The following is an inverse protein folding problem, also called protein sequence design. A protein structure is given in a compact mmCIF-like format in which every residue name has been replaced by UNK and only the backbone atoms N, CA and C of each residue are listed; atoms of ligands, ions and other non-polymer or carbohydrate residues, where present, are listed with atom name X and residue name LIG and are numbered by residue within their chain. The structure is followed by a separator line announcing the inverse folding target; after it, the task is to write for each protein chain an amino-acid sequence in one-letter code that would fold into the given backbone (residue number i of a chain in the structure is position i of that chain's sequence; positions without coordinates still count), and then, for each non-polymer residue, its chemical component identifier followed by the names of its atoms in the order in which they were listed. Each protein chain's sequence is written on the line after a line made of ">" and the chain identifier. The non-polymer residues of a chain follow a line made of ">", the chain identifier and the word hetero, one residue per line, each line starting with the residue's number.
data_IF_171023397712
#
_entry.id   IF_171023397712
#
_cell.length_a   1.000
_cell.length_b   1.000
_cell.length_c   1.000
_cell.angle_alpha   90.00
_cell.angle_beta   90.00
_cell.angle_gamma   90.00
#
_symmetry.space_group_name_H-M   'P 1'
#
loop_
_entity.id
_entity.type
_entity.pdbx_description
1 polymer ?
#
# COMPACT_ATOMS: atom_id res chain seq x y z
N UNK A 1 3.93 -7.57 10.54
CA UNK A 1 2.52 -7.95 10.16
C UNK A 1 2.71 -8.81 9.07
N UNK A 2 2.79 -9.64 8.66
CA UNK A 2 2.47 -10.35 7.11
C UNK A 2 2.11 -9.34 5.66
N UNK A 3 1.14 -8.53 5.77
CA UNK A 3 1.15 -7.74 4.64
C UNK A 3 2.40 -6.49 4.29
N UNK A 4 2.43 -6.21 5.09
CA UNK A 4 4.12 -5.10 5.33
C UNK A 4 5.21 -6.05 4.45
N UNK A 5 5.09 -7.35 5.03
CA UNK A 5 6.45 -8.11 4.09
C UNK A 5 6.17 -8.27 2.91
N UNK A 6 4.98 -8.68 2.59
CA UNK A 6 4.66 -9.25 0.97
C UNK A 6 4.56 -7.74 0.02
N UNK A 7 3.91 -6.75 0.39
CA UNK A 7 4.20 -5.68 -0.29
C UNK A 7 5.46 -4.90 -0.33
N UNK A 8 6.21 -5.07 0.45
CA UNK A 8 7.51 -4.70 0.84
C UNK A 8 8.47 -5.61 -0.71
N UNK A 9 8.03 -7.18 -0.36
CA UNK A 9 8.96 -7.92 -1.23
C UNK A 9 8.41 -7.24 -3.01
N UNK A 10 7.02 -7.45 -3.19
CA UNK A 10 6.93 -6.97 -4.02
C UNK A 10 7.27 -5.69 -4.72
N UNK A 11 7.34 -4.58 -3.88
CA UNK A 11 8.52 -3.34 -3.82
C UNK A 11 9.48 -3.61 -4.70
N UNK A 12 10.63 -4.26 -4.03
CA UNK A 12 11.81 -4.59 -3.90
C UNK A 12 11.92 -5.33 -5.57
N UNK A 13 11.31 -6.32 -5.50
CA UNK A 13 11.09 -6.77 -6.65
C UNK A 13 11.45 -5.69 -8.46
N UNK A 14 9.91 -5.24 -7.81
CA UNK A 14 9.97 -3.66 -9.09
C UNK A 14 10.56 -3.04 -9.18
N UNK A 15 11.36 -2.28 -8.07
CA UNK A 15 12.79 -1.84 -8.10
C UNK A 15 14.01 -2.44 -8.72
N UNK A 16 14.21 -3.72 -8.43
CA UNK A 16 15.40 -4.49 -8.70
C UNK A 16 15.09 -4.64 -10.80
N UNK A 17 13.99 -4.99 -10.85
CA UNK A 17 13.56 -5.69 -11.99
C UNK A 17 13.99 -3.77 -13.40
N UNK A 18 13.77 -2.68 -12.62
CA UNK A 18 14.03 -1.31 -13.21
C UNK A 18 15.48 -0.99 -12.94
N UNK A 19 15.82 -1.61 -12.26
CA UNK A 19 17.58 -1.44 -11.78
C UNK A 19 18.34 -0.41 -10.90
N UNK A 20 17.35 0.13 -10.18
CA UNK A 20 16.93 0.85 -8.89
C UNK A 20 16.86 -0.12 -7.44
N UNK A 21 17.63 -0.64 -7.20
CA UNK A 21 17.85 -1.01 -6.13
C UNK A 21 18.08 -0.47 -4.66
N UNK A 22 17.25 0.90 -4.33
CA UNK A 22 17.93 1.75 -2.88
C UNK A 22 17.05 1.51 -1.58
N UNK A 23 17.89 0.72 -0.91
CA UNK A 23 17.10 0.50 0.62
C UNK A 23 17.31 1.94 1.67
N UNK A 24 17.78 2.88 0.93
CA UNK A 24 17.50 4.28 1.33
C UNK A 24 15.76 4.43 1.22
N UNK A 25 15.33 4.24 -0.16
CA UNK A 25 13.78 4.81 -0.15
C UNK A 25 12.79 3.83 0.47
N UNK A 26 13.29 3.44 1.75
CA UNK A 26 11.89 2.54 2.34
C UNK A 26 12.17 3.02 3.83
N UNK A 27 10.82 3.38 4.27
CA UNK A 27 10.36 3.69 5.70
C UNK A 27 9.55 2.70 5.95
N UNK A 28 9.29 2.25 7.65
CA UNK A 28 8.79 1.40 8.25
C UNK A 28 7.64 2.66 9.01
N UNK A 29 6.44 1.86 9.17
CA UNK A 29 5.47 2.90 9.89
C UNK A 29 4.73 1.26 10.38
N UNK A 30 3.91 1.69 11.23
CA UNK A 30 2.29 0.82 11.71
C UNK A 30 1.19 0.90 11.31
N UNK A 31 1.13 1.01 10.01
CA UNK A 31 -0.59 1.16 9.40
C UNK A 31 -0.85 2.29 9.62
N UNK A 32 -1.12 3.29 10.28
CA UNK A 32 -1.96 4.48 11.03
C UNK A 32 -1.32 5.37 9.83
N UNK A 33 -2.06 6.65 10.05
CA UNK A 33 -1.96 8.15 9.34
C UNK A 33 -0.54 8.48 9.69
N UNK A 34 -0.70 8.55 11.06
CA UNK A 34 0.57 9.15 11.50
C UNK A 34 1.61 8.72 11.48
N UNK A 35 1.81 7.18 11.28
CA UNK A 35 3.14 6.51 10.70
C UNK A 35 3.22 6.73 9.45
N UNK A 36 2.88 6.93 8.81
CA UNK A 36 3.01 7.42 7.30
C UNK A 36 3.54 8.55 7.30
N UNK A 37 3.25 9.83 7.97
CA UNK A 37 3.24 11.05 8.33
C UNK A 37 4.85 10.94 8.12
N UNK A 38 5.23 10.58 9.35
CA UNK A 38 6.24 10.14 9.85
C UNK A 38 6.95 9.57 9.17
N UNK A 39 7.15 8.26 8.98
CA UNK A 39 7.49 7.79 7.39
C UNK A 39 8.23 8.67 6.25
N UNK A 40 7.02 9.24 5.68
CA UNK A 40 7.55 10.54 4.82
C UNK A 40 8.44 10.94 5.31
N UNK A 41 8.09 11.97 6.09
CA UNK A 41 9.39 13.21 6.63
C UNK A 41 10.73 12.28 6.63
N UNK A 42 10.57 11.72 7.21
CA UNK A 42 12.20 10.64 6.80
C UNK A 42 12.44 10.40 5.55
N UNK A 43 12.02 10.02 4.60
CA UNK A 43 12.40 10.03 3.52
C UNK A 43 12.70 10.86 2.43
N UNK A 44 12.13 12.09 3.00
CA UNK A 44 12.42 13.32 2.45
C UNK A 44 13.69 13.78 2.93
N UNK A 45 13.90 13.54 4.06
CA UNK A 45 15.34 14.08 4.78
C UNK A 45 15.71 13.23 4.14
N UNK A 46 16.03 12.62 4.14
CA UNK A 46 16.84 11.59 3.33
C UNK A 46 17.47 11.28 1.32
N UNK A 47 15.93 11.85 1.20
CA UNK A 47 15.97 11.82 -0.32
C UNK A 47 15.18 13.06 -0.48
N UNK A 48 15.70 14.18 -0.78
CA UNK A 48 14.81 15.25 -1.06
C UNK A 48 14.22 15.44 -1.87
N UNK A 49 14.93 14.43 -3.31
CA UNK A 49 14.48 14.69 -5.06
C UNK A 49 13.30 13.39 -4.88
N UNK A 50 12.80 12.39 -3.88
CA UNK A 50 11.89 11.41 -4.71
C UNK A 50 10.51 12.59 -5.02
N UNK A 51 10.22 11.88 -6.23
CA UNK A 51 9.13 11.62 -7.10
C UNK A 51 7.94 11.09 -6.68
N UNK A 52 7.89 9.80 -6.51
CA UNK A 52 6.79 8.75 -6.27
C UNK A 52 6.95 8.25 -4.85
N UNK A 53 5.64 8.04 -4.04
CA UNK A 53 5.66 7.24 -2.90
C UNK A 53 4.36 6.07 -2.89
N UNK A 54 5.44 4.61 -2.68
CA UNK A 54 3.83 3.63 -2.41
C UNK A 54 4.05 3.94 -1.09
N UNK A 55 2.75 3.77 -0.78
CA UNK A 55 2.33 3.36 1.10
C UNK A 55 1.99 2.34 1.25
N UNK A 56 1.90 1.39 2.28
CA UNK A 56 1.67 0.28 2.02
C UNK A 56 0.48 0.07 2.59
N UNK A 57 -0.80 1.31 2.69
CA UNK A 57 -1.80 1.40 2.83
C UNK A 57 -2.71 2.65 2.84
N UNK A 58 -3.89 2.67 2.50
CA UNK A 58 -4.54 3.75 2.42
C UNK A 58 -4.49 5.18 3.96
N UNK A 59 -4.53 4.29 4.57
CA UNK A 59 -4.31 5.63 5.93
C UNK A 59 -2.62 5.88 5.93
N UNK A 60 -1.91 5.33 5.77
CA UNK A 60 -0.06 5.42 5.26
C UNK A 60 -0.32 6.64 4.37
N UNK A 61 -0.78 6.28 3.14
CA UNK A 61 -0.78 7.39 2.35
C UNK A 61 -1.19 8.85 2.52
N UNK A 62 -2.69 8.61 3.22
CA UNK A 62 -3.07 9.58 3.27
C UNK A 62 -2.14 10.72 4.56
N UNK A 63 -2.01 9.80 5.45
CA UNK A 63 -0.32 10.61 6.13
C UNK A 63 0.73 11.11 5.50
N UNK A 64 0.79 10.31 4.15
CA UNK A 64 1.99 10.86 3.05
C UNK A 64 1.61 12.11 2.64
N UNK A 65 0.08 12.02 2.60
CA UNK A 65 -0.18 13.40 1.94
C UNK A 65 -0.48 14.54 2.34
N UNK A 66 -1.10 14.43 4.00
CA UNK A 66 -0.71 15.22 4.88
C UNK A 66 0.61 15.98 5.06
N UNK A 67 2.07 15.40 4.65
CA UNK A 67 2.64 15.56 5.19
C UNK A 67 3.59 16.44 3.87
N UNK A 68 3.43 16.10 2.38
CA UNK A 68 3.54 16.39 1.23
C UNK A 68 2.98 18.06 1.56
N UNK A 69 1.69 18.32 1.49
CA UNK A 69 1.04 19.51 1.59
C UNK A 69 2.01 20.83 3.09
N UNK A 70 2.39 19.77 3.85
CA UNK A 70 2.82 21.02 4.90
C UNK A 70 4.59 21.31 4.45
N UNK A 71 4.88 20.46 3.66
CA UNK A 71 6.51 20.60 3.09
C UNK A 71 6.31 21.22 1.38
N UNK A 72 4.81 22.00 1.57
CA UNK A 72 4.81 22.61 -0.04
C UNK A 72 4.81 21.96 -0.74
N UNK A 73 4.62 20.26 -1.47
CA UNK A 73 4.74 19.95 -2.40
C UNK A 73 3.62 19.34 -2.80
N UNK A 74 3.54 19.56 -4.05
CA UNK A 74 1.85 19.35 -5.16
C UNK A 74 2.02 18.19 -5.52
N UNK A 75 0.97 17.56 -5.13
CA UNK A 75 0.60 15.76 -5.79
C UNK A 75 -0.23 15.64 -6.69
N UNK A 76 -0.35 15.59 -7.80
CA UNK A 76 0.85 14.47 -8.02
C UNK A 76 2.34 15.40 -8.73
N UNK A 77 2.14 16.70 -9.17
CA UNK A 77 2.98 17.33 -9.92
C UNK A 77 4.39 17.01 -9.39
N UNK A 78 4.87 17.41 -8.04
CA UNK A 78 6.17 17.18 -7.51
C UNK A 78 6.53 15.57 -7.19
N UNK A 79 5.19 14.90 -6.42
CA UNK A 79 5.81 13.66 -6.03
C UNK A 79 3.93 13.24 -6.10
N UNK A 80 4.05 11.81 -7.06
CA UNK A 80 3.10 10.83 -6.80
C UNK A 80 2.80 10.06 -5.45
N UNK A 81 1.70 9.91 -5.24
CA UNK A 81 1.28 8.84 -4.34
C UNK A 81 0.72 7.64 -4.90
N UNK A 82 1.04 6.52 -4.27
CA UNK A 82 -0.09 5.34 -4.25
C UNK A 82 -0.42 4.50 -3.17
N UNK A 83 -1.60 4.05 -2.75
CA UNK A 83 -1.83 3.51 -1.56
C UNK A 83 -2.05 2.42 -1.53
N UNK A 84 -2.91 1.44 -1.15
CA UNK A 84 -3.35 -0.24 -0.92
C UNK A 84 -4.54 -0.27 -0.08
N UNK A 85 -5.06 -0.83 -0.52
CA UNK A 85 -6.48 -1.61 0.34
C UNK A 85 -8.08 -1.02 -0.56
N UNK A 86 -7.99 0.16 -0.95
CA UNK A 86 -8.85 0.70 -2.27
C UNK A 86 -9.86 1.02 -1.00
N UNK A 87 -9.52 1.84 0.38
CA UNK A 87 -10.45 1.89 1.40
C UNK A 87 -12.06 3.11 1.25
N UNK A 88 -12.81 3.55 2.00
CA UNK A 88 -13.03 4.85 2.04
C UNK A 88 -12.44 5.90 2.17
N UNK A 89 -11.78 5.86 2.54
CA UNK A 89 -10.48 6.87 3.13
C UNK A 89 -9.76 7.33 1.86
N UNK A 90 -9.47 6.47 0.84
CA UNK A 90 -9.00 6.76 -0.31
C UNK A 90 -9.24 7.48 -0.93
N UNK A 91 -10.92 8.11 -0.97
CA UNK A 91 -11.86 8.47 -2.16
C UNK A 91 -12.01 10.32 -0.97
N UNK A 92 -11.80 9.90 -0.23
CA UNK A 92 -12.04 11.44 0.95
C UNK A 92 -10.62 11.77 0.71
N UNK A 93 -9.57 11.81 0.81
CA UNK A 93 -8.24 12.78 0.65
C UNK A 93 -8.37 13.67 -0.36
N UNK A 94 -7.67 14.69 -0.41
CA UNK A 94 -7.12 15.91 -1.20
C UNK A 94 -5.83 15.59 -1.50
N UNK A 95 -5.00 15.33 -2.73
CA UNK A 95 -6.12 15.09 -3.56
C UNK A 95 -6.39 13.36 -3.71
N UNK A 96 -7.51 13.08 -4.27
CA UNK A 96 -8.00 11.59 -4.12
C UNK A 96 -7.05 10.42 -4.13
N UNK A 97 -7.02 9.67 -3.68
CA UNK A 97 -5.86 8.80 -3.76
C UNK A 97 -6.15 7.58 -4.52
N UNK A 98 -4.99 7.23 -5.57
CA UNK A 98 -4.67 6.14 -6.00
C UNK A 98 -4.47 5.05 -5.58
N UNK A 99 -4.80 3.85 -5.82
CA UNK A 99 -4.90 2.93 -4.51
C UNK A 99 -4.65 1.48 -5.39
N UNK A 100 -4.43 0.20 -4.57
CA UNK A 100 -4.62 -1.15 -5.05
C UNK A 100 -5.87 -1.56 -4.40
N UNK A 101 -6.60 -1.94 -5.37
CA UNK A 101 -7.99 -2.70 -4.57
C UNK A 101 -7.61 -4.12 -4.14
N UNK A 102 -8.13 -4.08 -2.76
CA UNK A 102 -8.36 -5.82 -3.15
C UNK A 102 -9.47 -6.20 -3.04
N UNK A 103 -9.48 -7.72 -3.50
CA UNK A 103 -10.91 -8.33 -4.14
C UNK A 103 -11.85 -8.78 -2.74
N UNK A 104 -12.06 -7.73 -1.67
CA UNK A 104 -12.74 -8.61 -0.29
C UNK A 104 -13.62 -9.31 -0.49
N UNK A 105 -14.67 -9.35 -0.80
CA UNK A 105 -15.77 -9.78 -1.51
C UNK A 105 -15.34 -11.00 -1.87
N UNK A 106 -14.55 -11.67 -2.56
CA UNK A 106 -13.90 -12.73 -2.91
C UNK A 106 -13.09 -13.76 -1.91
N UNK A 107 -12.08 -12.49 -1.44
CA UNK A 107 -11.58 -13.16 0.15
C UNK A 107 -12.43 -13.36 1.39
N UNK A 108 -13.66 -12.88 1.11
CA UNK A 108 -14.19 -13.25 2.11
C UNK A 108 -15.23 -14.38 2.15
N UNK A 109 -15.54 -14.59 0.79
CA UNK A 109 -16.58 -15.64 0.18
C UNK A 109 -15.50 -17.23 0.30
N UNK A 110 -14.16 -17.05 -0.07
CA UNK A 110 -13.32 -18.14 0.03
C UNK A 110 -12.98 -18.09 1.36
N UNK A 111 -12.34 -17.96 2.08
CA UNK A 111 -12.15 -17.71 3.72
C UNK A 111 -13.10 -18.91 4.18
N UNK A 112 -14.63 -18.59 4.22
CA UNK A 112 -16.06 -19.07 4.71
C UNK A 112 -15.36 -20.28 3.52
N UNK A 113 -15.54 -20.41 2.56
CA UNK A 113 -15.83 -21.85 1.69
C UNK A 113 -14.53 -22.61 2.30
N UNK A 114 -13.29 -22.48 2.25
CA UNK A 114 -12.12 -23.28 3.14
C UNK A 114 -12.14 -23.37 4.36
N UNK A 115 -12.56 -22.52 5.28
CA UNK A 115 -13.16 -23.25 6.54
C UNK A 115 -14.42 -24.08 6.92
N UNK A 116 -15.30 -24.18 6.22
CA UNK A 116 -16.00 -24.97 6.05
C UNK A 116 -15.77 -26.26 5.48
N UNK A 117 -14.95 -26.25 4.14
CA UNK A 117 -14.06 -27.64 3.85
C UNK A 117 -13.36 -28.19 4.77
N UNK A 118 -12.50 -27.27 5.44
CA UNK A 118 -12.07 -27.76 6.31
C UNK A 118 -13.18 -28.64 7.99
N UNK A 119 -13.61 -27.76 8.26
CA UNK A 119 -14.36 -28.71 9.21
C UNK A 119 -15.39 -29.19 8.61
N UNK A 120 -15.56 -30.11 7.80
CA UNK A 120 -16.20 -31.24 6.68
C UNK A 120 -15.36 -32.27 6.37
N UNK A 121 -13.95 -31.85 6.62
CA UNK A 121 -13.00 -33.05 6.32
C UNK A 121 -11.31 -32.22 7.21
N UNK A 122 -11.40 -32.70 8.18
CA UNK A 122 -10.30 -31.99 9.22
C UNK A 122 -8.61 -32.52 8.73
N UNK A 123 -8.82 -33.70 7.77
CA UNK A 123 -7.48 -34.55 7.39
C UNK A 123 -7.25 -33.58 5.99
N UNK A 124 -8.28 -32.89 5.53
CA UNK A 124 -7.66 -32.38 4.16
C UNK A 124 -6.65 -31.00 3.99
N UNK A 125 -5.91 -31.31 3.37
CA UNK A 125 -4.88 -30.21 3.32
C UNK A 125 -5.40 -28.88 2.78
N UNK A 126 -4.75 -27.93 3.25
CA UNK A 126 -5.06 -26.29 3.50
C UNK A 126 -4.73 -25.85 1.99
N UNK A 127 -6.24 -25.39 1.27
CA UNK A 127 -5.46 -25.10 -0.19
C UNK A 127 -4.93 -23.47 0.04
N UNK A 128 -4.09 -22.97 -0.46
CA UNK A 128 -3.54 -21.56 -0.98
C UNK A 128 -3.65 -21.28 -2.32
N UNK A 129 -4.57 -19.70 -1.73
CA UNK A 129 -5.11 -19.25 -2.84
C UNK A 129 -4.86 -17.85 -2.71
N UNK A 130 -4.31 -17.25 -4.16
CA UNK A 130 -3.93 -16.10 -4.14
C UNK A 130 -4.95 -15.71 -4.94
N UNK A 131 -5.23 -14.44 -4.88
CA UNK A 131 -6.48 -12.95 -5.59
C UNK A 131 -5.75 -12.25 -6.11
N UNK A 132 -6.43 -11.79 -7.60
CA UNK A 132 -6.00 -10.33 -8.06
C UNK A 132 -6.43 -9.27 -8.02
N UNK A 133 -5.84 -8.18 -7.41
CA UNK A 133 -5.89 -6.99 -7.52
C UNK A 133 -5.63 -6.41 -8.13
N UNK A 134 -6.54 -4.97 -7.85
CA UNK A 134 -6.95 -4.07 -9.12
C UNK A 134 -6.11 -2.63 -8.78
N UNK A 135 -5.07 -2.01 -9.99
CA UNK A 135 -4.71 -0.26 -9.60
C UNK A 135 -6.08 0.05 -10.16
N UNK A 136 -6.51 1.11 -9.37
CA UNK A 136 -7.42 2.36 -9.51
C UNK A 136 -6.61 3.51 -9.30
N UNK A 137 -6.57 3.92 -10.38
CA UNK A 137 -6.14 5.13 -10.93
C UNK A 137 -6.92 6.50 -10.15
N UNK A 138 -6.49 7.55 -9.51
CA UNK A 138 -7.33 8.63 -9.37
C UNK A 138 -6.15 9.98 -9.83
N UNK A 139 -6.52 11.09 -8.38
CA UNK A 139 -5.71 12.28 -8.56
C UNK A 139 -4.24 12.71 -8.23
N UNK A 140 -3.78 11.14 -7.53
CA UNK A 140 -2.61 11.66 -6.84
C UNK A 140 -1.87 11.11 -7.52
N UNK A 141 -1.73 10.02 -8.52
CA UNK A 141 -0.68 9.73 -9.15
C UNK A 141 -1.29 9.19 -10.84
#
# INVERSE_FOLDING_TARGET
>A
MAPGIDRLAGYRQAMNAVGVPDPGMIAYGDFSAMSGQHALFRLIDHRPHIDAVFAASDLMAAGALHALRRLGRRVPDDVAVIGFDDSPSAQQTDPRLSTIRQPLDAMGTRLVGELLAQLADPERDPSHVVLDTQLILRASA
#
